data_IF_881543731277
#
_entry.id   IF_881543731277
#
_cell.length_a   1.000
_cell.length_b   1.000
_cell.length_c   1.000
_cell.angle_alpha   90.00
_cell.angle_beta   90.00
_cell.angle_gamma   90.00
#
_symmetry.space_group_name_H-M   'P 1'
#
loop_
_entity.id
_entity.type
_entity.pdbx_description
1 polymer ?
#
# COMPACT_ATOMS: atom_id res chain seq x y z
N UNK A 1 12.00 4.02 16.57
CA UNK A 1 12.47 4.19 15.08
C UNK A 1 11.97 5.27 14.45
N UNK A 2 12.70 6.24 14.11
CA UNK A 2 12.38 6.96 12.66
C UNK A 2 11.85 6.67 11.85
N UNK A 3 10.42 7.43 12.30
CA UNK A 3 9.24 7.32 10.54
C UNK A 3 9.97 8.19 9.65
N UNK A 4 10.10 6.94 8.54
CA UNK A 4 10.70 7.58 7.51
C UNK A 4 9.50 7.66 6.89
N UNK A 5 9.39 8.96 6.52
CA UNK A 5 8.46 9.54 5.46
C UNK A 5 8.21 9.57 4.42
N UNK A 6 8.25 8.54 3.98
CA UNK A 6 8.23 7.20 2.61
C UNK A 6 6.78 8.06 1.60
N UNK A 7 7.18 9.36 0.65
CA UNK A 7 6.24 9.72 0.02
C UNK A 7 7.00 8.98 -1.53
N UNK A 8 5.28 9.30 -2.35
CA UNK A 8 5.31 8.71 -3.77
C UNK A 8 6.79 9.01 -4.26
N UNK A 9 7.32 9.95 -3.68
CA UNK A 9 8.80 10.42 -4.67
C UNK A 9 10.18 9.28 -4.30
N UNK A 10 9.94 9.25 -3.11
CA UNK A 10 10.86 8.27 -2.31
C UNK A 10 10.37 6.82 -2.52
N UNK A 11 9.49 6.62 -2.86
CA UNK A 11 8.94 4.92 -3.54
C UNK A 11 9.61 4.71 -4.84
N UNK A 12 9.13 5.65 -5.81
CA UNK A 12 10.45 5.25 -6.71
C UNK A 12 11.70 5.73 -7.04
N UNK A 13 12.14 5.67 -5.64
CA UNK A 13 14.00 5.49 -5.73
C UNK A 13 14.17 4.03 -4.17
N UNK A 14 12.95 3.75 -3.92
CA UNK A 14 13.25 2.87 -2.98
C UNK A 14 12.84 1.25 -3.45
N UNK A 15 13.71 0.14 -3.59
CA UNK A 15 13.60 -1.16 -3.93
C UNK A 15 12.52 -1.75 -3.01
N UNK A 16 10.98 -1.44 -3.10
CA UNK A 16 10.01 -2.10 -2.54
C UNK A 16 10.04 -3.60 -2.05
N UNK A 17 10.87 -4.25 -3.14
CA UNK A 17 11.00 -6.13 -2.33
C UNK A 17 11.93 -5.98 -0.97
N UNK A 18 12.48 -4.69 -1.16
CA UNK A 18 13.33 -5.01 0.15
C UNK A 18 13.00 -4.80 1.64
N UNK A 19 11.63 -4.07 1.38
CA UNK A 19 10.47 -3.38 2.66
C UNK A 19 10.23 -4.47 3.18
N UNK A 20 9.61 -4.75 4.65
CA UNK A 20 8.72 -5.53 5.18
C UNK A 20 7.58 -5.29 5.03
N UNK A 21 6.35 -6.20 5.02
CA UNK A 21 5.07 -6.37 4.75
C UNK A 21 4.75 -5.30 5.80
N UNK A 22 4.87 -4.83 6.70
CA UNK A 22 3.92 -4.41 7.59
C UNK A 22 4.32 -2.84 6.90
N UNK A 23 5.76 -2.34 6.53
CA UNK A 23 6.22 -1.00 5.72
C UNK A 23 5.21 -1.18 4.80
N UNK A 24 5.19 -1.93 3.72
CA UNK A 24 4.67 -1.99 2.34
C UNK A 24 2.65 -1.70 2.67
N UNK A 25 2.45 -1.79 4.02
CA UNK A 25 0.86 -1.77 4.32
C UNK A 25 0.93 -0.43 4.36
N UNK A 26 1.44 0.06 5.43
CA UNK A 26 2.05 1.32 5.61
C UNK A 26 2.26 2.31 4.83
N UNK A 27 2.75 1.68 3.72
CA UNK A 27 2.95 2.81 2.37
C UNK A 27 1.78 2.44 2.06
N UNK A 28 0.54 1.77 1.46
CA UNK A 28 -0.79 1.15 0.71
C UNK A 28 -1.65 2.37 1.57
N UNK A 29 -1.20 2.62 2.94
CA UNK A 29 -2.13 3.31 3.71
C UNK A 29 -1.88 5.00 3.45
N UNK A 30 -0.88 5.10 3.49
CA UNK A 30 -0.42 6.20 3.31
C UNK A 30 -0.55 6.97 1.61
N UNK A 31 -0.39 6.24 0.47
CA UNK A 31 -0.94 6.41 -0.90
C UNK A 31 -1.79 6.47 -0.84
N UNK A 32 -2.74 5.59 -0.40
CA UNK A 32 -4.44 5.63 -0.33
C UNK A 32 -4.95 6.72 0.35
N UNK A 33 -4.34 7.25 1.41
CA UNK A 33 -5.09 8.37 2.29
C UNK A 33 -4.49 10.17 1.85
N UNK A 34 -2.98 10.18 1.21
CA UNK A 34 -2.34 10.95 0.39
C UNK A 34 -2.82 11.16 -1.33
N UNK A 35 -3.89 10.47 -1.62
CA UNK A 35 -4.11 10.68 -3.17
C UNK A 35 -2.93 10.11 -4.16
N UNK A 36 -1.98 9.41 -4.16
CA UNK A 36 -0.96 8.88 -4.64
C UNK A 36 -1.16 8.45 -6.43
N UNK A 37 -0.62 8.26 -6.88
CA UNK A 37 -0.60 7.77 -8.28
C UNK A 37 -1.34 6.49 -8.21
N UNK A 38 -2.49 5.82 -8.98
CA UNK A 38 -2.86 4.96 -9.11
C UNK A 38 -1.75 3.66 -9.31
N UNK A 39 -0.58 4.12 -9.92
CA UNK A 39 0.74 3.08 -10.42
C UNK A 39 1.25 3.16 -9.22
N UNK A 40 1.55 3.87 -8.46
CA UNK A 40 2.43 3.66 -6.94
C UNK A 40 1.45 3.29 -6.29
N UNK A 41 0.23 3.15 -6.03
CA UNK A 41 -0.68 2.01 -5.25
C UNK A 41 -0.66 0.52 -6.01
N UNK A 42 -0.76 0.28 -7.38
CA UNK A 42 -0.89 -0.95 -7.59
C UNK A 42 0.88 -1.65 -7.23
N UNK A 43 2.12 -1.03 -7.51
CA UNK A 43 3.44 -1.39 -7.45
C UNK A 43 3.27 -1.72 -5.98
N UNK A 44 2.71 -1.11 -4.91
CA UNK A 44 2.74 -1.78 -3.64
C UNK A 44 2.11 -2.88 -3.50
N UNK A 45 0.69 -2.73 -3.70
CA UNK A 45 0.20 -4.38 -4.09
C UNK A 45 0.52 -5.37 -4.61
N UNK A 46 1.40 -4.83 -5.67
CA UNK A 46 2.13 -5.94 -6.18
C UNK A 46 3.00 -6.49 -5.37
N UNK A 47 3.53 -5.93 -4.71
CA UNK A 47 4.93 -6.40 -3.70
C UNK A 47 4.39 -7.18 -2.75
N UNK A 48 3.18 -6.67 -2.17
CA UNK A 48 2.28 -7.23 -1.20
C UNK A 48 2.12 -8.62 -1.42
N UNK A 49 1.29 -8.86 -2.66
CA UNK A 49 0.86 -9.95 -3.88
C UNK A 49 2.37 -10.73 -3.54
N UNK A 50 3.21 -10.10 -4.04
CA UNK A 50 4.78 -11.03 -3.91
C UNK A 50 5.27 -11.96 -2.74
N UNK A 51 4.96 -10.93 -1.86
CA UNK A 51 4.91 -11.50 -0.50
C UNK A 51 3.79 -12.37 0.01
N UNK A 52 2.82 -12.87 -0.31
CA UNK A 52 1.54 -13.59 -0.08
C UNK A 52 0.31 -13.16 0.49
N UNK A 53 0.55 -12.13 0.64
CA UNK A 53 -0.60 -11.14 1.09
C UNK A 53 -1.74 -10.87 -0.15
N UNK A 54 -3.10 -11.88 0.39
CA UNK A 54 -4.47 -11.70 -0.89
C UNK A 54 -4.78 -9.87 -0.83
N UNK A 55 -5.35 -9.78 -1.55
CA UNK A 55 -6.11 -8.19 -1.88
C UNK A 55 -7.40 -8.22 -0.70
N UNK A 56 -7.74 -9.40 -0.70
CA UNK A 56 -9.36 -9.37 0.04
C UNK A 56 -8.15 -8.76 1.55
N UNK A 57 -7.16 -9.67 2.44
CA UNK A 57 -6.58 -9.24 3.23
C UNK A 57 -6.28 -7.84 3.52
N UNK A 58 -5.28 -7.47 2.59
CA UNK A 58 -5.34 -6.00 2.09
C UNK A 58 -5.76 -5.15 2.61
N UNK A 59 -7.25 -5.11 1.89
CA UNK A 59 -8.50 -4.97 2.11
C UNK A 59 -8.98 -4.58 3.13
N UNK A 60 -9.08 -6.08 4.29
CA UNK A 60 -9.66 -6.09 5.69
C UNK A 60 -8.61 -5.26 6.64
N UNK A 61 -7.25 -5.40 5.88
CA UNK A 61 -6.25 -4.64 7.04
C UNK A 61 -6.73 -3.07 6.89
N UNK A 62 -7.11 -2.70 5.81
CA UNK A 62 -7.50 -0.88 5.52
C UNK A 62 -8.23 -0.80 5.71
N UNK A 63 -9.65 -1.43 5.37
CA UNK A 63 -10.84 -1.08 6.47
C UNK A 63 -10.81 -0.99 7.87
N UNK A 64 -9.85 -1.84 8.76
CA UNK A 64 -9.52 -1.86 9.76
C UNK A 64 -9.11 -0.65 10.51
N UNK A 65 -8.02 -0.15 9.60
CA UNK A 65 -6.77 0.97 10.16
C UNK A 65 -7.07 2.54 9.72
N UNK A 66 -8.29 2.29 8.40
CA UNK A 66 -8.70 3.92 8.02
C UNK A 66 -10.09 3.69 7.31
N UNK A 67 -10.88 3.09 7.88
CA UNK A 67 -12.06 2.66 7.10
C UNK A 67 -12.56 2.54 5.91
N UNK A 68 -13.77 2.30 5.16
CA UNK A 68 -13.77 1.65 3.80
C UNK A 68 -13.57 2.49 2.69
N UNK A 69 -13.70 3.68 2.81
CA UNK A 69 -12.93 4.32 1.80
C UNK A 69 -12.03 4.07 0.87
N UNK A 70 -11.07 3.55 1.96
CA UNK A 70 -9.45 3.08 1.48
C UNK A 70 -9.67 1.52 0.98
N UNK A 71 -10.55 0.64 1.27
CA UNK A 71 -10.87 -0.53 0.78
C UNK A 71 -11.40 -0.37 -0.16
N UNK A 72 -12.57 0.53 -0.55
CA UNK A 72 -13.11 0.84 -1.51
C UNK A 72 -12.00 1.33 -2.75
N UNK A 73 -10.89 1.91 -2.92
CA UNK A 73 -10.33 2.45 -3.67
C UNK A 73 -9.35 1.36 -4.09
N UNK A 74 -8.72 0.05 -2.90
CA UNK A 74 -8.48 -0.92 -3.16
C UNK A 74 -9.73 -1.46 -4.30
N UNK A 75 -10.33 -1.60 -4.26
CA UNK A 75 -11.69 -2.36 -4.69
C UNK A 75 -11.21 -2.09 -6.15
N UNK A 76 -11.15 -1.10 -6.91
CA UNK A 76 -11.00 -0.63 -7.96
C UNK A 76 -9.59 -1.22 -8.65
N UNK A 77 -8.43 -1.84 -8.06
CA UNK A 77 -7.34 -2.16 -8.53
C UNK A 77 -7.05 -3.68 -8.77
N UNK A 78 -8.39 -4.47 -7.87
CA UNK A 78 -8.27 -5.80 -8.14
C UNK A 78 -9.01 -6.26 -9.44
N UNK A 79 -8.76 -6.69 -10.23
CA UNK A 79 -8.55 -7.01 -11.44
C UNK A 79 -8.65 -8.96 -11.06
#
# INVERSE_FOLDING_TARGET
MAKIDINEDVLLKTDLRTLWSETLIELLHDAVKEDWSDKAIKDIIKELYNKGYKTEQLMMMLDEKIGPEAATKLARFVI
#
